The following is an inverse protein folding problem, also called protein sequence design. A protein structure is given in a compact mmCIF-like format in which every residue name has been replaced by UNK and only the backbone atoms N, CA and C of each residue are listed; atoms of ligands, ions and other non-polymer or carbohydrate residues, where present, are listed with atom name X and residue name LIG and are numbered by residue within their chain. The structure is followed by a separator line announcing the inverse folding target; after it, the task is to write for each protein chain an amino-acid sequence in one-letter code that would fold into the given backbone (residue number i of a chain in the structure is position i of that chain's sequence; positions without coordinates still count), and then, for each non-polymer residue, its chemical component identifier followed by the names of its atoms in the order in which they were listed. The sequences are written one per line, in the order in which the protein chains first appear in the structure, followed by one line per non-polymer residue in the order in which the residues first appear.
data_IF_492553795489
#
_entry.id   IF_492553795489
#
_cell.length_a   1.000
_cell.length_b   1.000
_cell.length_c   1.000
_cell.angle_alpha   90.00
_cell.angle_beta   90.00
_cell.angle_gamma   90.00
#
_symmetry.space_group_name_H-M   'P 1'
#
loop_
_entity.id
_entity.type
_entity.pdbx_description
1 polymer ?
#
# COMPACT_ATOMS: atom_id res chain seq x y z
N UNK A 1 9.90 -16.36 -8.09
CA UNK A 1 11.15 -15.68 -7.26
C UNK A 1 10.37 -14.44 -7.12
N UNK A 2 9.72 -13.83 -5.84
CA UNK A 2 9.05 -12.76 -5.22
C UNK A 2 10.25 -12.10 -4.29
N UNK A 3 10.75 -11.57 -4.33
CA UNK A 3 11.01 -10.20 -2.99
C UNK A 3 10.30 -9.32 -2.49
N UNK A 4 10.26 -9.94 -1.91
CA UNK A 4 9.36 -8.34 -1.14
C UNK A 4 10.27 -7.65 -0.12
N UNK A 5 10.22 -6.39 -0.13
CA UNK A 5 10.85 -5.33 0.47
C UNK A 5 10.58 -4.18 0.98
N UNK A 6 10.96 -3.50 1.74
CA UNK A 6 10.34 -2.27 2.55
C UNK A 6 10.14 -1.22 1.57
N UNK A 7 9.16 -0.34 1.87
CA UNK A 7 9.02 1.09 1.37
C UNK A 7 10.35 1.94 1.44
N UNK A 8 11.26 1.62 1.71
CA UNK A 8 12.75 2.60 1.84
C UNK A 8 13.20 3.05 0.73
N UNK A 9 13.86 4.66 0.29
CA UNK A 9 14.02 4.61 -0.60
C UNK A 9 15.56 3.86 -0.98
N UNK A 10 15.94 3.80 -0.50
CA UNK A 10 17.49 2.73 -0.82
C UNK A 10 17.02 1.11 -1.43
N UNK A 11 15.76 0.60 -1.07
CA UNK A 11 15.24 -0.28 -1.62
C UNK A 11 14.94 -0.25 -2.96
N UNK A 12 14.32 0.49 -3.19
CA UNK A 12 13.21 1.23 -4.23
C UNK A 12 14.28 1.59 -5.14
N UNK A 13 15.36 2.31 -5.11
CA UNK A 13 16.61 2.43 -5.81
C UNK A 13 17.50 0.69 -6.64
N UNK A 14 17.19 0.13 -5.13
CA UNK A 14 18.50 -1.40 -5.78
C UNK A 14 16.94 -2.03 -7.02
N UNK A 15 15.43 -1.79 -6.56
CA UNK A 15 14.50 -2.58 -7.31
C UNK A 15 14.54 -2.15 -8.74
N UNK A 16 15.11 -0.76 -9.21
CA UNK A 16 14.67 0.06 -9.74
C UNK A 16 16.12 -0.22 -11.23
N UNK A 17 17.21 -0.46 -10.47
CA UNK A 17 18.71 -0.47 -10.83
C UNK A 17 18.77 -1.95 -11.11
N UNK A 18 18.18 -3.20 -10.73
CA UNK A 18 18.41 -4.75 -11.00
C UNK A 18 16.65 -4.67 -12.14
N UNK A 19 15.83 -3.60 -11.75
CA UNK A 19 14.56 -3.81 -13.43
C UNK A 19 14.99 -3.23 -14.17
N UNK A 20 15.87 -2.28 -14.49
CA UNK A 20 16.65 -2.05 -15.49
C UNK A 20 17.38 -2.64 -16.16
N UNK A 21 18.05 -3.28 -15.13
CA UNK A 21 19.52 -3.99 -15.55
C UNK A 21 18.93 -5.46 -16.72
N UNK A 22 17.77 -5.88 -15.58
CA UNK A 22 17.09 -7.03 -16.57
C UNK A 22 16.25 -7.03 -17.82
N UNK A 23 16.02 -5.75 -17.54
CA UNK A 23 15.09 -4.91 -18.56
C UNK A 23 15.55 -4.78 -19.86
N UNK A 24 17.11 -4.21 -19.68
CA UNK A 24 17.97 -4.04 -20.79
C UNK A 24 18.98 -5.49 -21.41
N UNK A 25 19.12 -6.18 -20.49
CA UNK A 25 19.42 -7.69 -20.97
C UNK A 25 18.63 -8.77 -20.96
N UNK A 26 17.62 -8.72 -21.51
CA UNK A 26 16.34 -9.74 -21.72
C UNK A 26 16.76 -11.45 -21.13
N UNK A 27 18.13 -11.68 -21.93
CA UNK A 27 18.62 -12.89 -22.60
C UNK A 27 19.67 -12.97 -21.21
N UNK A 28 20.45 -11.88 -20.63
CA UNK A 28 20.99 -11.80 -19.44
C UNK A 28 20.90 -13.36 -18.64
N UNK A 29 21.99 -14.45 -19.08
CA UNK A 29 21.63 -15.14 -17.82
C UNK A 29 22.78 -15.18 -16.49
N UNK A 30 22.03 -14.86 -15.64
CA UNK A 30 22.71 -14.28 -14.32
C UNK A 30 22.90 -15.17 -14.00
N UNK A 31 22.69 -16.76 -13.74
CA UNK A 31 23.44 -17.52 -13.03
C UNK A 31 24.85 -18.37 -14.00
N UNK A 32 24.71 -17.60 -15.19
CA UNK A 32 26.21 -18.01 -15.85
C UNK A 32 27.11 -16.53 -16.14
N UNK A 33 26.61 -15.66 -15.03
CA UNK A 33 27.88 -14.49 -14.62
C UNK A 33 28.54 -15.08 -13.37
N UNK A 34 29.83 -14.37 -13.67
CA UNK A 34 31.17 -15.47 -12.63
C UNK A 34 31.04 -14.33 -11.34
N UNK A 35 29.73 -13.48 -11.28
CA UNK A 35 29.95 -12.82 -9.97
C UNK A 35 28.24 -13.21 -9.51
N UNK A 36 27.44 -14.21 -10.47
CA UNK A 36 26.38 -14.89 -10.07
C UNK A 36 26.60 -15.37 -8.66
N UNK A 37 25.47 -14.74 -7.46
CA UNK A 37 25.18 -15.52 -6.59
C UNK A 37 24.98 -17.16 -6.31
N UNK A 38 25.84 -17.66 -6.22
CA UNK A 38 25.67 -19.35 -6.18
C UNK A 38 25.17 -19.46 -4.85
N UNK A 39 24.18 -20.16 -4.31
CA UNK A 39 23.75 -20.76 -3.83
C UNK A 39 23.73 -22.20 -3.15
N UNK A 40 25.09 -22.69 -2.47
CA UNK A 40 25.36 -24.39 -2.16
C UNK A 40 23.81 -24.55 -1.41
N UNK A 41 22.90 -25.14 -2.38
CA UNK A 41 21.67 -25.58 -1.70
C UNK A 41 22.28 -27.22 -1.31
N UNK A 42 21.92 -27.74 0.17
CA UNK A 42 22.67 -28.89 0.43
C UNK A 42 21.29 -30.16 -0.06
N UNK A 43 22.31 -31.41 -0.17
CA UNK A 43 21.34 -32.46 -0.37
C UNK A 43 20.40 -32.65 0.54
N UNK A 44 20.35 -32.67 2.02
CA UNK A 44 19.48 -32.87 3.00
C UNK A 44 18.63 -31.83 2.78
N UNK A 45 18.27 -30.67 2.37
CA UNK A 45 17.27 -30.14 2.21
C UNK A 45 15.78 -30.20 1.53
N UNK A 46 15.24 -31.60 2.02
CA UNK A 46 14.31 -31.92 1.23
C UNK A 46 13.40 -30.85 0.74
N UNK A 47 13.28 -30.10 1.92
CA UNK A 47 12.56 -28.75 2.37
C UNK A 47 12.36 -27.42 1.04
N UNK A 48 13.69 -28.06 0.89
CA UNK A 48 14.28 -26.45 -0.35
C UNK A 48 14.36 -26.62 -1.61
N UNK A 49 12.53 -26.09 -2.24
CA UNK A 49 12.06 -25.82 -3.44
C UNK A 49 12.73 -25.53 -4.36
N UNK A 50 13.75 -24.70 -4.76
CA UNK A 50 13.70 -23.75 -5.67
C UNK A 50 14.54 -24.14 -7.25
N UNK A 51 13.45 -23.74 -8.30
CA UNK A 51 13.84 -24.22 -9.53
C UNK A 51 15.38 -23.65 -10.04
N UNK A 52 15.54 -23.75 -10.98
CA UNK A 52 17.48 -22.64 -11.33
C UNK A 52 17.22 -21.57 -12.29
N UNK A 53 15.64 -21.72 -12.73
CA UNK A 53 15.57 -20.77 -13.69
C UNK A 53 13.86 -20.01 -12.83
N UNK A 54 13.62 -18.86 -12.50
CA UNK A 54 12.25 -18.20 -12.26
C UNK A 54 12.23 -16.54 -12.53
N UNK A 55 11.39 -16.20 -12.80
CA UNK A 55 10.69 -14.99 -12.91
C UNK A 55 10.89 -14.10 -11.34
N UNK A 56 11.64 -13.11 -11.35
CA UNK A 56 12.19 -12.08 -10.74
C UNK A 56 11.10 -11.18 -10.67
N UNK A 57 10.48 -11.40 -9.32
CA UNK A 57 9.52 -9.86 -9.54
C UNK A 57 9.64 -9.20 -8.18
N UNK A 58 9.34 -7.75 -7.93
CA UNK A 58 9.76 -7.11 -7.23
C UNK A 58 8.60 -6.64 -6.27
N UNK A 59 8.25 -6.63 -5.28
CA UNK A 59 7.03 -6.13 -4.86
C UNK A 59 7.86 -5.30 -3.08
N UNK A 60 7.25 -3.99 -2.99
CA UNK A 60 6.61 -3.36 -2.07
C UNK A 60 5.91 -3.82 -1.04
N UNK A 61 6.35 -3.72 0.32
CA UNK A 61 5.96 -4.38 1.62
C UNK A 61 4.02 -3.28 1.27
N UNK A 62 3.20 -4.25 1.07
CA UNK A 62 1.73 -3.36 0.72
C UNK A 62 1.60 -3.06 2.15
N UNK A 63 1.92 -3.36 3.48
CA UNK A 63 0.92 -2.45 4.63
C UNK A 63 2.12 -1.03 4.71
N UNK A 64 3.51 -1.56 4.65
CA UNK A 64 4.00 -0.30 4.83
C UNK A 64 3.61 1.22 3.52
N UNK A 65 3.44 0.49 2.37
CA UNK A 65 2.65 1.15 1.60
C UNK A 65 1.25 1.93 2.24
N UNK A 66 0.89 1.13 2.43
CA UNK A 66 -0.68 1.54 3.33
C UNK A 66 -0.93 2.76 4.29
N UNK A 67 0.12 2.09 5.09
CA UNK A 67 0.39 3.19 6.31
C UNK A 67 1.16 4.67 5.58
N UNK A 68 1.97 4.46 4.62
CA UNK A 68 2.44 5.75 3.87
C UNK A 68 1.43 6.44 3.25
N UNK A 69 0.63 5.74 2.47
CA UNK A 69 -0.47 6.66 1.56
C UNK A 69 -1.27 7.44 2.76
N UNK A 70 -2.13 6.65 4.16
CA UNK A 70 -2.50 7.12 5.11
C UNK A 70 -1.47 8.79 5.82
N UNK A 71 -0.03 8.08 6.02
CA UNK A 71 0.22 9.23 6.45
C UNK A 71 0.78 10.63 5.91
N UNK A 72 0.76 10.38 4.65
CA UNK A 72 0.47 11.35 3.87
C UNK A 72 -0.56 12.20 3.66
N UNK A 73 -1.58 11.83 3.76
CA UNK A 73 -2.85 12.31 4.17
C UNK A 73 -2.82 13.56 5.19
N UNK A 74 -2.32 12.88 6.46
CA UNK A 74 -2.04 13.21 8.18
C UNK A 74 -0.78 14.37 7.86
N UNK A 75 -0.03 14.40 6.98
CA UNK A 75 1.07 15.56 6.58
C UNK A 75 0.22 16.87 6.77
N UNK A 76 0.63 17.86 7.46
CA UNK A 76 0.02 19.13 7.51
C UNK A 76 1.28 19.73 6.32
N UNK A 77 2.62 19.28 5.53
CA UNK A 77 3.37 19.50 4.71
C UNK A 77 3.07 19.74 3.49
N UNK A 78 1.72 19.16 3.02
CA UNK A 78 1.71 18.65 1.74
C UNK A 78 0.25 18.95 1.07
N UNK A 79 -0.02 19.61 0.38
CA UNK A 79 -1.69 19.81 -0.38
C UNK A 79 -1.42 18.62 -1.09
N UNK A 80 -2.68 18.11 -1.14
CA UNK A 80 -3.08 16.48 -1.73
C UNK A 80 -4.45 17.14 -2.54
N UNK A 81 -4.03 16.78 -4.17
CA UNK A 81 -4.93 17.38 -5.14
C UNK A 81 -5.00 16.22 -5.74
N UNK A 82 -6.52 15.10 -6.24
CA UNK A 82 -7.17 14.59 -7.48
C UNK A 82 -7.61 15.29 -8.89
N UNK A 83 -6.79 16.03 -9.56
CA UNK A 83 -7.51 16.83 -10.74
C UNK A 83 -7.51 17.77 -10.00
N UNK A 84 -8.63 18.42 -9.88
CA UNK A 84 -9.39 19.56 -9.57
C UNK A 84 -10.04 20.02 -7.90
N UNK A 85 -9.79 18.10 -7.17
CA UNK A 85 -10.64 18.19 -6.46
C UNK A 85 -9.40 17.75 -5.22
N UNK A 86 -9.68 18.96 -4.23
CA UNK A 86 -8.98 19.23 -3.00
C UNK A 86 -9.00 18.15 -2.13
N UNK A 87 -7.97 17.38 -1.50
CA UNK A 87 -7.65 16.51 -0.48
C UNK A 87 -7.87 17.31 1.00
N UNK A 88 -8.61 16.79 2.49
CA UNK A 88 -7.77 17.32 3.40
C UNK A 88 -8.33 16.32 4.39
N UNK A 89 -7.59 16.35 5.36
CA UNK A 89 -8.19 15.65 6.61
C UNK A 89 -9.11 16.48 7.65
N UNK A 90 -9.03 17.29 7.05
CA UNK A 90 -10.13 18.18 8.20
C UNK A 90 -11.66 17.56 7.80
N UNK A 91 -11.85 17.33 6.65
CA UNK A 91 -13.13 16.75 6.53
C UNK A 91 -13.23 15.59 7.65
N UNK A 92 -12.41 14.78 7.65
CA UNK A 92 -12.81 13.45 8.59
C UNK A 92 -12.42 14.26 10.48
N UNK A 93 -12.05 14.88 10.66
CA UNK A 93 -12.49 15.70 11.76
C UNK A 93 -13.59 16.37 11.92
N UNK A 94 -13.94 17.09 11.20
CA UNK A 94 -15.52 17.80 10.95
C UNK A 94 -16.28 16.68 10.92
N UNK A 95 -16.38 15.26 10.23
CA UNK A 95 -17.19 14.02 10.73
C UNK A 95 -16.91 13.56 12.04
N UNK A 96 -15.98 13.67 12.74
CA UNK A 96 -15.79 12.94 13.84
C UNK A 96 -16.32 14.04 15.19
N UNK A 97 -16.43 15.47 14.96
CA UNK A 97 -16.23 16.41 15.36
C UNK A 97 -18.39 16.78 15.46
N UNK A 98 -19.16 15.93 13.98
CA UNK A 98 -20.19 16.92 14.07
C UNK A 98 -21.25 16.22 14.59
N UNK A 99 -22.37 16.90 15.32
CA UNK A 99 -23.02 16.34 16.50
C UNK A 99 -24.05 15.28 15.44
N UNK A 100 -24.79 15.65 14.48
CA UNK A 100 -25.06 14.79 12.94
C UNK A 100 -24.53 13.61 13.23
N UNK A 101 -23.78 13.19 13.19
CA UNK A 101 -22.78 11.74 13.03
C UNK A 101 -22.79 11.02 14.71
N UNK A 102 -23.05 9.81 14.94
CA UNK A 102 -22.46 9.49 16.18
C UNK A 102 -20.93 8.65 15.32
N UNK A 103 -19.93 7.88 16.75
CA UNK A 103 -19.08 6.93 16.14
C UNK A 103 -19.45 5.64 16.18
N UNK A 104 -20.81 5.33 15.67
CA UNK A 104 -21.19 4.17 15.11
C UNK A 104 -21.90 4.34 13.42
N UNK A 105 -21.78 5.68 13.74
CA UNK A 105 -22.02 5.65 12.04
C UNK A 105 -21.22 6.02 11.10
N UNK A 106 -19.67 6.41 11.36
CA UNK A 106 -18.62 6.85 10.92
C UNK A 106 -17.45 5.51 11.24
N UNK A 107 -17.18 5.54 12.80
CA UNK A 107 -16.59 4.08 12.79
C UNK A 107 -15.07 4.89 13.30
N UNK A 108 -15.00 5.94 13.44
CA UNK A 108 -13.60 6.88 13.66
C UNK A 108 -13.25 7.29 15.15
N UNK A 109 -12.20 7.55 15.60
CA UNK A 109 -11.87 8.12 16.84
C UNK A 109 -10.90 8.89 16.65
N UNK A 110 -10.66 10.32 16.98
CA UNK A 110 -8.92 11.03 17.21
C UNK A 110 -8.22 10.53 16.81
N UNK A 111 -7.33 9.29 17.87
CA UNK A 111 -6.99 8.46 17.61
C UNK A 111 -6.51 8.10 16.31
N UNK A 112 -7.68 7.66 15.45
CA UNK A 112 -7.52 6.97 13.85
C UNK A 112 -6.46 7.94 12.97
N UNK A 113 -6.72 9.47 13.04
CA UNK A 113 -6.14 10.64 12.26
C UNK A 113 -5.19 11.33 13.23
N UNK A 114 -4.43 10.78 14.32
CA UNK A 114 -3.42 11.09 14.76
C UNK A 114 -1.59 11.11 14.31
N UNK A 115 -1.18 11.81 13.85
CA UNK A 115 -0.35 12.00 12.66
C UNK A 115 1.21 11.46 13.66
N UNK A 116 1.16 10.96 14.84
CA UNK A 116 1.89 10.60 15.49
C UNK A 116 2.47 9.05 15.34
N UNK A 117 0.84 8.55 15.36
CA UNK A 117 0.92 6.86 14.76
C UNK A 117 1.12 6.60 13.52
N UNK A 118 2.32 6.51 13.09
CA UNK A 118 2.90 6.70 11.78
C UNK A 118 2.58 4.69 11.07
N UNK A 119 1.89 3.61 12.16
CA UNK A 119 2.43 2.10 12.12
C UNK A 119 0.91 2.14 12.53
N UNK A 120 -0.06 2.46 12.45
CA UNK A 120 -1.44 2.28 12.49
C UNK A 120 -1.93 2.29 11.19
N UNK A 121 -1.97 0.26 11.03
CA UNK A 121 -2.58 -0.17 9.50
C UNK A 121 -4.29 -0.30 9.91
N UNK A 122 -4.46 -0.97 11.06
CA UNK A 122 -5.64 -0.77 11.44
C UNK A 122 -6.55 0.41 11.13
N UNK A 123 -6.28 1.79 11.62
CA UNK A 123 -6.91 2.98 11.29
C UNK A 123 -7.01 3.08 9.50
N UNK A 124 -5.97 2.73 8.76
CA UNK A 124 -6.17 2.34 7.22
C UNK A 124 -7.65 1.77 6.86
N UNK A 125 -7.49 0.32 7.44
CA UNK A 125 -8.89 -0.82 6.99
C UNK A 125 -10.45 0.57 7.62
N UNK A 126 -10.29 1.04 8.84
CA UNK A 126 -11.42 2.28 9.27
C UNK A 126 -11.67 3.29 8.08
N UNK A 127 -10.50 4.01 7.55
CA UNK A 127 -10.42 4.80 6.44
C UNK A 127 -11.43 4.51 5.56
N UNK A 128 -11.56 3.24 5.06
CA UNK A 128 -12.12 2.78 4.00
C UNK A 128 -13.20 1.89 3.72
N UNK A 129 -14.13 1.91 5.18
CA UNK A 129 -15.24 1.42 5.40
C UNK A 129 -16.58 2.05 4.68
N UNK A 130 -16.98 1.38 3.95
CA UNK A 130 -18.18 1.66 3.31
C UNK A 130 -19.24 3.20 3.89
N UNK A 131 -19.18 2.55 5.19
CA UNK A 131 -20.34 3.80 6.19
C UNK A 131 -19.74 5.13 6.14
N UNK A 132 -18.11 5.24 6.31
CA UNK A 132 -17.52 6.49 6.13
C UNK A 132 -17.58 7.00 4.91
N UNK A 133 -17.67 6.41 3.64
CA UNK A 133 -17.97 6.99 2.26
C UNK A 133 -19.21 7.18 1.97
N UNK A 134 -20.33 6.50 2.53
CA UNK A 134 -21.36 7.18 1.90
C UNK A 134 -21.94 8.58 2.96
N UNK A 135 -20.76 8.87 3.79
CA UNK A 135 -21.06 10.14 4.30
C UNK A 135 -20.11 11.05 3.85
N UNK A 136 -18.93 10.50 3.07
CA UNK A 136 -18.24 11.57 2.66
C UNK A 136 -18.55 11.34 1.24
N UNK A 137 -20.03 10.94 0.82
CA UNK A 137 -20.63 11.31 -0.78
C UNK A 137 -22.08 12.26 -0.78
N UNK A 138 -21.85 12.55 0.33
CA UNK A 138 -23.05 13.44 0.95
C UNK A 138 -23.44 14.78 0.32
N UNK A 139 -21.42 15.00 0.12
CA UNK A 139 -20.94 16.55 0.21
C UNK A 139 -20.14 16.90 -1.21
N UNK A 140 -20.19 17.90 -2.31
CA UNK A 140 -19.29 17.80 -3.36
C UNK A 140 -17.49 17.98 -3.12
N UNK A 141 -17.64 18.81 -1.81
CA UNK A 141 -16.40 19.55 -1.46
C UNK A 141 -15.79 17.79 -0.53
N UNK A 142 -16.65 17.18 -0.32
CA UNK A 142 -16.03 15.51 0.40
C UNK A 142 -15.03 15.07 -0.85
N UNK A 143 -15.66 15.16 -2.42
CA UNK A 143 -15.26 14.25 -3.66
C UNK A 143 -14.16 13.57 -3.66
N UNK A 144 -12.85 14.59 -3.45
CA UNK A 144 -11.30 14.78 -3.77
C UNK A 144 -11.01 13.71 -2.36
N UNK A 145 -11.43 14.12 -1.08
CA UNK A 145 -11.00 12.91 -0.32
C UNK A 145 -11.58 11.55 -0.10
N UNK A 146 -12.75 11.38 -0.85
CA UNK A 146 -13.47 10.07 -1.01
C UNK A 146 -12.81 9.69 -2.13
N UNK A 147 -12.27 10.12 -3.55
CA UNK A 147 -11.31 8.80 -3.96
C UNK A 147 -10.67 8.55 -3.53
N UNK A 148 -9.76 9.55 -2.75
CA UNK A 148 -7.99 9.23 -2.07
C UNK A 148 -8.63 7.98 -1.35
N UNK A 149 -10.01 8.02 -0.48
CA UNK A 149 -9.74 6.69 -0.34
C UNK A 149 -10.22 5.34 -0.77
N UNK A 150 -11.13 5.87 -1.64
CA UNK A 150 -11.33 4.68 -2.37
C UNK A 150 -10.23 3.79 -3.53
N UNK A 151 -9.06 5.00 -3.56
CA UNK A 151 -7.64 4.55 -4.10
C UNK A 151 -7.13 3.74 -2.98
N UNK A 152 -7.11 3.71 -2.14
CA UNK A 152 -6.46 3.29 -0.59
C UNK A 152 -7.46 2.01 -0.49
N UNK A 153 -8.41 1.97 -0.51
CA UNK A 153 -9.58 0.56 -0.55
C UNK A 153 -9.08 -0.31 -1.47
N UNK A 154 -8.71 0.26 -2.99
CA UNK A 154 -8.57 -0.66 -4.35
C UNK A 154 -7.00 -1.62 -4.13
N UNK A 155 -6.21 -0.58 -3.49
CA UNK A 155 -4.60 -0.70 -3.22
C UNK A 155 -4.97 -1.89 -2.19
N UNK A 156 -5.60 -1.90 -0.95
CA UNK A 156 -5.85 -3.10 0.07
C UNK A 156 -6.46 -4.32 -0.50
N UNK A 157 -7.79 -4.38 -1.17
CA UNK A 157 -8.29 -5.38 -2.01
C UNK A 157 -7.15 -5.91 -2.79
N UNK A 158 -5.93 -5.55 -3.20
CA UNK A 158 -5.41 -6.29 -4.61
C UNK A 158 -4.23 -6.72 -3.90
N UNK A 159 -3.87 -5.86 -2.58
CA UNK A 159 -2.27 -6.37 -2.33
C UNK A 159 -2.62 -6.86 -0.41
N UNK A 160 -3.34 -7.09 -0.17
CA UNK A 160 -3.69 -7.58 1.29
C UNK A 160 -4.69 -8.39 1.69
N UNK A 161 -5.72 -8.36 1.17
CA UNK A 161 -6.79 -9.32 0.76
C UNK A 161 -6.90 -9.90 0.46
N UNK A 162 -7.31 -11.57 1.20
CA UNK A 162 -6.38 -12.76 1.51
C UNK A 162 -8.16 -13.63 0.37
N UNK A 163 -8.83 -12.96 0.56
CA UNK A 163 -10.13 -13.88 -0.48
C UNK A 163 -10.39 -13.35 -1.60
N UNK A 164 -9.31 -14.36 -2.52
CA UNK A 164 -9.84 -14.98 -3.98
C UNK A 164 -11.15 -15.54 -3.96
N UNK A 165 -12.54 -15.01 -3.94
CA UNK A 165 -13.37 -15.76 -4.75
C UNK A 165 -13.16 -16.09 -6.33
N UNK A 166 -13.26 -17.51 -6.86
CA UNK A 166 -13.37 -17.44 -8.06
C UNK A 166 -14.69 -17.46 -8.37
N UNK A 167 -14.82 -16.71 -8.91
CA UNK A 167 -16.65 -16.55 -9.31
C UNK A 167 -15.89 -17.27 -10.86
N UNK A 168 -16.87 -18.99 -10.58
CA UNK A 168 -17.66 -19.83 -11.91
C UNK A 168 -18.35 -18.92 -12.86
#
# INVERSE_FOLDING_TARGET
MAFFIDTDPKYLRAMRLMSGFLGAHPNFQVHQHPQAFQIKIRSHWSWFYLREQQLLLFFQDPTHLITKWRNRLLSATVELCLRNQSISINHLHDIIENDNYSKFDHGLTKSDINPKDRQNFSSCLKLTSNDLFNILNATADTCGTLLYFQVLKMIIVAYIEKTTTIVE
#
